data_IF_761272426751
#
_entry.id   IF_761272426751
#
_cell.length_a   1.000
_cell.length_b   1.000
_cell.length_c   1.000
_cell.angle_alpha   90.00
_cell.angle_beta   90.00
_cell.angle_gamma   90.00
#
_symmetry.space_group_name_H-M   'P 1'
#
loop_
_entity.id
_entity.type
_entity.pdbx_description
1 polymer ?
#
# COMPACT_ATOMS: atom_id res chain seq x y z
N UNK A 1 -20.07 5.79 21.82
CA UNK A 1 -19.17 7.25 21.30
C UNK A 1 -19.21 6.81 19.99
N UNK A 2 -19.30 8.28 19.04
CA UNK A 2 -19.19 8.22 18.01
C UNK A 2 -18.02 8.32 17.50
N UNK A 3 -17.69 8.12 16.39
CA UNK A 3 -16.23 8.80 15.70
C UNK A 3 -16.18 9.73 15.10
N UNK A 4 -15.45 10.84 15.17
CA UNK A 4 -15.12 11.95 14.21
C UNK A 4 -14.36 11.49 13.15
N UNK A 5 -14.51 12.12 11.94
CA UNK A 5 -14.00 12.38 10.60
C UNK A 5 -12.41 12.22 10.74
N UNK A 6 -12.05 12.31 11.87
CA UNK A 6 -10.42 12.47 12.06
C UNK A 6 -10.21 11.07 12.53
N UNK A 7 -10.84 10.57 13.55
CA UNK A 7 -10.61 9.15 14.27
C UNK A 7 -11.19 8.50 12.64
N UNK A 8 -11.76 8.44 12.21
CA UNK A 8 -12.16 7.43 10.73
C UNK A 8 -10.65 7.65 9.94
N UNK A 9 -10.09 8.72 9.87
CA UNK A 9 -9.51 9.02 8.65
C UNK A 9 -7.55 7.90 9.57
N UNK A 10 -7.56 8.20 10.62
CA UNK A 10 -6.52 7.75 11.72
C UNK A 10 -6.67 6.36 11.28
N UNK A 11 -8.18 5.67 11.74
CA UNK A 11 -8.25 4.44 11.45
C UNK A 11 -8.00 3.49 10.26
N UNK A 12 -8.30 5.00 9.21
CA UNK A 12 -7.86 3.62 8.07
C UNK A 12 -7.20 4.02 6.57
N UNK A 13 -6.63 5.37 7.24
CA UNK A 13 -4.82 5.24 6.47
C UNK A 13 -4.29 6.01 7.49
N UNK A 14 -3.79 6.87 8.38
CA UNK A 14 -2.54 7.01 9.19
C UNK A 14 -1.73 6.08 10.07
N UNK A 15 -3.30 5.12 10.70
CA UNK A 15 -2.91 4.32 11.25
C UNK A 15 -2.21 3.14 10.77
N UNK A 16 -2.86 2.09 9.55
CA UNK A 16 -2.09 1.19 8.39
C UNK A 16 -0.98 1.30 8.01
N UNK A 17 -0.86 3.25 7.45
CA UNK A 17 0.69 3.60 7.06
C UNK A 17 1.77 3.72 7.87
N UNK A 18 1.44 3.80 8.97
CA UNK A 18 2.55 3.69 9.94
C UNK A 18 2.49 2.04 10.83
N UNK A 19 1.73 1.30 10.66
CA UNK A 19 2.40 0.30 11.07
C UNK A 19 2.74 -0.51 9.84
N UNK A 20 2.47 -0.37 8.69
CA UNK A 20 2.91 -0.85 7.36
C UNK A 20 4.93 -0.66 7.45
N UNK A 21 5.04 0.78 8.28
CA UNK A 21 6.63 1.49 8.36
C UNK A 21 6.59 2.60 6.73
N UNK A 22 5.55 2.50 6.47
CA UNK A 22 5.30 3.48 5.03
C UNK A 22 4.49 5.02 5.24
N UNK A 23 4.46 5.67 6.65
CA UNK A 23 3.98 6.63 6.62
C UNK A 23 4.56 8.04 6.65
N UNK A 24 5.91 7.52 6.15
CA UNK A 24 6.75 8.86 5.25
C UNK A 24 5.90 8.98 4.24
N UNK A 25 5.48 7.50 2.84
CA UNK A 25 4.87 7.96 1.60
C UNK A 25 3.17 7.90 1.64
N UNK A 26 2.96 7.24 2.39
CA UNK A 26 1.37 7.04 2.59
C UNK A 26 0.82 7.50 3.72
N UNK A 27 -0.77 7.34 3.70
CA UNK A 27 -1.60 7.55 4.86
C UNK A 27 -1.66 8.78 5.60
N UNK A 28 -1.60 9.68 4.60
CA UNK A 28 -1.14 11.69 5.34
C UNK A 28 -1.47 12.62 3.59
N UNK A 29 -1.27 13.74 4.34
CA UNK A 29 -1.20 14.58 3.16
C UNK A 29 -0.02 15.61 2.94
N UNK A 30 0.86 15.96 4.33
CA UNK A 30 1.93 16.12 4.05
C UNK A 30 3.05 16.13 2.60
N UNK A 31 3.80 17.35 2.40
CA UNK A 31 4.25 17.41 1.58
C UNK A 31 5.77 16.48 1.45
N UNK A 32 5.76 16.15 0.36
CA UNK A 32 6.84 15.07 0.03
C UNK A 32 5.72 13.32 -0.08
N UNK A 33 4.80 13.56 0.79
CA UNK A 33 4.28 12.15 0.67
C UNK A 33 3.78 12.26 -1.16
N UNK A 34 3.16 10.80 -0.95
CA UNK A 34 2.38 10.50 -2.44
C UNK A 34 1.19 11.58 -3.12
N UNK A 35 1.05 11.58 -3.95
CA UNK A 35 -0.24 12.06 -4.22
C UNK A 35 -1.51 11.55 -4.50
N UNK A 36 -2.18 10.95 -3.73
CA UNK A 36 -3.07 9.96 -3.48
C UNK A 36 -4.31 10.26 -2.36
N UNK A 37 -5.47 10.63 -2.99
CA UNK A 37 -5.96 11.98 -2.45
C UNK A 37 -7.06 10.88 -2.77
N UNK A 38 -8.23 10.41 -1.66
CA UNK A 38 -9.79 10.61 -2.16
C UNK A 38 -10.73 11.83 -1.22
N UNK A 39 -11.26 11.99 -2.28
CA UNK A 39 -12.39 13.37 -1.74
C UNK A 39 -14.09 12.70 -2.17
N UNK A 40 -14.74 13.48 -0.51
CA UNK A 40 -15.97 12.77 -0.72
C UNK A 40 -16.64 13.54 -0.19
N UNK A 41 -17.87 13.51 -0.70
CA UNK A 41 -19.14 14.81 -0.76
C UNK A 41 -19.55 14.60 0.60
N UNK A 42 -19.32 15.10 1.37
CA UNK A 42 -19.18 15.59 3.11
C UNK A 42 -18.97 16.93 3.76
N UNK A 43 -19.72 17.64 3.65
CA UNK A 43 -19.71 18.83 4.53
C UNK A 43 -19.74 19.04 6.04
N UNK A 44 -18.17 18.61 6.40
CA UNK A 44 -18.15 18.80 7.70
C UNK A 44 -19.10 20.42 8.74
N UNK A 45 -19.32 20.84 8.00
CA UNK A 45 -20.04 22.36 8.52
C UNK A 45 -21.45 21.55 8.85
N UNK A 46 -21.90 20.76 7.68
CA UNK A 46 -23.38 20.45 7.47
C UNK A 46 -23.33 18.89 7.38
N UNK A 47 -22.94 18.02 7.94
CA UNK A 47 -23.35 16.56 8.11
C UNK A 47 -24.35 15.94 8.27
N UNK A 48 -24.72 15.12 7.36
CA UNK A 48 -25.98 14.64 7.20
C UNK A 48 -26.32 13.52 8.37
N UNK A 49 -27.25 13.72 8.84
CA UNK A 49 -27.69 13.03 10.51
C UNK A 49 -28.34 11.26 10.64
N UNK A 50 -27.87 11.07 8.87
CA UNK A 50 -28.71 9.96 8.28
C UNK A 50 -27.43 9.38 8.31
N UNK A 51 -26.82 7.94 8.68
CA UNK A 51 -26.22 6.81 8.55
C UNK A 51 -25.84 6.90 7.50
N UNK A 52 -27.20 6.32 6.28
CA UNK A 52 -27.18 5.84 5.01
C UNK A 52 -26.82 6.89 3.95
N UNK A 53 -26.55 8.13 4.37
CA UNK A 53 -25.95 9.05 3.60
C UNK A 53 -24.74 9.46 4.10
N UNK A 54 -24.13 9.36 5.16
CA UNK A 54 -22.60 8.95 5.24
C UNK A 54 -21.84 7.49 4.34
N UNK A 55 -22.65 6.52 4.64
CA UNK A 55 -21.76 5.44 4.20
C UNK A 55 -22.43 5.65 2.24
N UNK A 56 -22.90 6.17 1.94
CA UNK A 56 -23.41 6.41 0.60
C UNK A 56 -22.01 7.32 0.31
N UNK A 57 -21.48 8.84 1.04
CA UNK A 57 -20.70 9.34 0.28
C UNK A 57 -19.34 8.41 0.54
N UNK A 58 -19.20 7.75 1.59
CA UNK A 58 -18.00 7.06 1.81
C UNK A 58 -18.12 6.02 0.65
N UNK A 59 -18.79 5.10 -0.26
CA UNK A 59 -18.97 4.18 -0.82
C UNK A 59 -18.39 4.62 -2.68
N UNK A 60 -18.77 5.81 -2.67
CA UNK A 60 -18.45 6.89 -3.97
C UNK A 60 -18.10 7.84 -3.43
N UNK A 61 -16.73 7.65 -3.87
CA UNK A 61 -15.68 9.31 -3.75
C UNK A 61 -16.18 10.05 -5.18
N UNK A 62 -16.22 11.09 -4.37
CA UNK A 62 -16.48 12.36 -5.21
C UNK A 62 -14.92 12.55 -6.68
N UNK A 63 -14.11 12.44 -5.85
CA UNK A 63 -12.64 12.28 -6.40
C UNK A 63 -11.75 11.27 -6.05
N UNK A 64 -11.30 10.28 -6.79
CA UNK A 64 -9.61 9.40 -6.38
C UNK A 64 -8.55 10.11 -6.99
N UNK A 65 -7.56 10.65 -6.66
CA UNK A 65 -6.35 11.20 -7.30
C UNK A 65 -5.82 9.93 -7.02
N UNK A 66 -4.67 9.15 -7.74
CA UNK A 66 -3.87 8.04 -7.31
C UNK A 66 -2.00 8.54 -8.16
N UNK A 67 -1.12 8.91 -7.57
CA UNK A 67 -0.11 9.06 -8.50
C UNK A 67 -0.16 10.34 -8.83
N UNK A 68 -0.75 11.12 -8.37
CA UNK A 68 -1.08 12.75 -8.74
C UNK A 68 -2.06 11.94 -10.09
N UNK A 69 -2.98 11.23 -10.32
CA UNK A 69 -3.70 11.20 -11.86
C UNK A 69 -5.10 10.99 -11.23
N UNK A 70 -6.02 11.27 -11.47
CA UNK A 70 -7.49 11.87 -11.39
C UNK A 70 -7.94 10.24 -11.97
N UNK A 71 -8.27 9.40 -10.98
CA UNK A 71 -8.40 7.71 -11.49
C UNK A 71 -10.15 7.78 -10.84
N UNK A 72 -10.83 8.31 -10.19
CA UNK A 72 -11.92 8.64 -10.35
C UNK A 72 -12.73 9.63 -10.13
N UNK A 73 -13.83 9.74 -11.26
CA UNK A 73 -14.80 11.08 -10.71
C UNK A 73 -16.25 10.76 -10.89
N UNK A 74 -16.90 11.77 -9.57
CA UNK A 74 -18.18 11.27 -9.89
C UNK A 74 -18.72 10.12 -9.23
N UNK A 75 -17.90 8.99 -8.76
CA UNK A 75 -17.99 7.49 -8.50
C UNK A 75 -17.76 6.80 -9.45
N UNK A 76 -17.23 7.25 -11.10
CA UNK A 76 -16.63 6.41 -11.67
C UNK A 76 -15.90 6.53 -12.21
N UNK A 77 -14.94 5.26 -12.71
CA UNK A 77 -13.38 5.25 -12.83
C UNK A 77 -12.86 5.79 -13.82
N UNK A 78 -12.36 6.73 -14.40
CA UNK A 78 -12.10 7.50 -15.44
C UNK A 78 -10.79 7.23 -16.16
N UNK A 79 -9.94 6.51 -15.18
CA UNK A 79 -8.18 6.07 -15.44
C UNK A 79 -8.01 5.33 -14.99
N UNK A 80 -6.92 4.16 -15.23
CA UNK A 80 -6.29 3.17 -14.33
C UNK A 80 -4.52 3.11 -14.52
N UNK A 81 -4.14 4.43 -13.46
CA UNK A 81 -2.42 4.97 -13.16
C UNK A 81 -2.28 3.32 -12.84
N UNK A 82 -0.62 3.27 -13.41
CA UNK A 82 0.00 2.32 -13.00
C UNK A 82 0.19 2.08 -11.98
N UNK A 83 -0.07 0.94 -11.41
CA UNK A 83 0.31 0.42 -9.94
C UNK A 83 1.73 0.11 -9.59
N UNK A 84 1.97 -0.01 -8.25
CA UNK A 84 3.60 0.30 -8.25
C UNK A 84 3.61 -0.99 -7.06
N UNK A 85 4.58 -1.64 -7.23
CA UNK A 85 4.48 -2.90 -6.44
C UNK A 85 6.08 -2.97 -5.45
N UNK A 86 5.32 -2.77 -4.37
CA UNK A 86 5.82 -2.21 -3.08
C UNK A 86 6.87 -3.21 -2.67
N UNK A 87 8.01 -3.54 -2.17
CA UNK A 87 9.14 -4.72 -1.76
C UNK A 87 9.59 -4.09 -0.83
N UNK A 88 10.64 -5.20 0.40
CA UNK A 88 11.44 -4.69 1.07
C UNK A 88 12.54 -5.42 0.52
N UNK A 89 13.72 -4.68 -0.37
CA UNK A 89 15.24 -5.28 0.20
C UNK A 89 16.07 -4.85 1.41
N UNK A 90 16.39 -6.27 1.70
CA UNK A 90 16.94 -6.09 2.76
C UNK A 90 18.61 -6.65 2.38
N UNK A 91 19.52 -6.20 2.53
CA UNK A 91 20.66 -6.54 2.82
C UNK A 91 21.12 -6.63 4.22
N UNK A 92 21.70 -8.28 4.09
CA UNK A 92 22.42 -8.75 5.35
C UNK A 92 23.75 -9.53 4.47
N UNK A 93 24.48 -9.86 5.37
CA UNK A 93 26.03 -10.41 5.59
C UNK A 93 25.48 -11.85 4.72
N UNK A 94 26.42 -12.18 3.54
CA UNK A 94 26.22 -13.50 2.70
C UNK A 94 26.73 -14.34 3.96
N UNK A 95 25.76 -15.47 3.68
CA UNK A 95 25.67 -16.82 4.94
C UNK A 95 25.73 -17.98 3.98
N UNK A 96 27.08 -18.49 3.82
CA UNK A 96 27.26 -19.92 2.89
C UNK A 96 26.45 -20.94 3.57
N UNK A 97 26.57 -20.83 4.63
CA UNK A 97 25.54 -22.40 5.40
C UNK A 97 23.96 -22.01 5.01
N UNK A 98 23.33 -20.85 5.76
CA UNK A 98 22.36 -20.88 5.00
C UNK A 98 22.30 -20.97 3.92
N UNK A 99 22.58 -20.75 2.74
CA UNK A 99 22.57 -20.96 1.44
C UNK A 99 22.90 -22.57 0.96
N UNK A 100 23.44 -22.74 1.60
CA UNK A 100 23.99 -24.40 1.86
C UNK A 100 22.74 -25.46 2.12
N UNK A 101 21.98 -24.97 3.13
CA UNK A 101 20.75 -25.39 3.91
C UNK A 101 19.51 -25.32 3.14
N UNK A 102 19.57 -24.03 2.61
CA UNK A 102 18.43 -23.82 1.79
C UNK A 102 18.50 -25.03 0.90
N UNK A 103 19.67 -25.31 -0.03
CA UNK A 103 19.93 -25.67 -1.63
C UNK A 103 19.09 -27.50 -0.95
N UNK A 104 20.09 -28.00 -0.13
CA UNK A 104 20.14 -28.99 0.28
C UNK A 104 18.17 -28.94 0.63
N UNK A 105 18.05 -28.68 1.49
CA UNK A 105 16.53 -28.88 1.32
C UNK A 105 15.60 -28.51 0.30
N UNK A 106 15.86 -27.97 -0.55
CA UNK A 106 14.61 -27.69 -1.98
C UNK A 106 14.99 -29.16 -2.35
N UNK A 107 16.44 -29.75 -2.62
CA UNK A 107 16.82 -30.98 -3.27
C UNK A 107 16.08 -32.10 -2.47
N UNK A 108 15.63 -32.48 -1.13
CA UNK A 108 15.36 -33.39 -0.95
C UNK A 108 14.40 -33.29 -0.50
N UNK A 109 12.88 -31.76 -0.55
CA UNK A 109 12.08 -32.12 -0.52
C UNK A 109 10.90 -31.23 -0.82
N UNK A 110 11.77 -30.90 -2.05
CA UNK A 110 10.89 -29.92 -3.47
C UNK A 110 10.58 -30.33 -4.55
N UNK A 111 9.83 -30.22 -5.13
CA UNK A 111 9.34 -30.56 -6.63
C UNK A 111 9.90 -30.49 -7.72
N UNK A 112 10.71 -28.68 -7.01
CA UNK A 112 11.02 -27.58 -8.26
C UNK A 112 12.30 -27.35 -7.95
N UNK A 113 13.26 -27.22 -8.33
CA UNK A 113 14.65 -26.26 -8.38
C UNK A 113 14.56 -25.06 -7.26
N UNK A 114 15.84 -24.56 -6.81
CA UNK A 114 15.42 -23.39 -6.24
C UNK A 114 15.81 -21.92 -6.84
N UNK A 115 16.03 -22.45 -8.54
CA UNK A 115 16.38 -21.46 -9.32
C UNK A 115 15.16 -21.19 -9.79
N UNK A 116 13.89 -22.48 -9.90
CA UNK A 116 12.51 -21.88 -10.87
C UNK A 116 11.52 -21.49 -9.77
N UNK A 117 12.04 -21.35 -7.93
CA UNK A 117 11.10 -21.10 -7.30
C UNK A 117 11.26 -19.62 -6.77
N UNK A 118 12.33 -18.74 -7.63
CA UNK A 118 12.72 -17.39 -7.25
C UNK A 118 11.49 -16.75 -8.16
N UNK A 119 10.64 -15.68 -7.63
CA UNK A 119 10.39 -14.69 -8.31
C UNK A 119 11.13 -13.68 -9.52
N UNK A 120 10.85 -13.80 -10.64
CA UNK A 120 11.74 -13.03 -11.64
C UNK A 120 11.33 -11.72 -11.71
N UNK A 121 12.52 -10.91 -11.77
CA UNK A 121 12.01 -9.38 -11.93
C UNK A 121 11.45 -9.13 -13.03
N UNK A 122 10.89 -9.80 -14.02
CA UNK A 122 10.12 -9.70 -15.18
C UNK A 122 8.82 -9.42 -15.18
N UNK A 123 8.44 -10.18 -13.91
CA UNK A 123 7.22 -9.93 -13.07
C UNK A 123 6.60 -9.17 -11.94
N UNK A 124 7.72 -8.15 -11.70
CA UNK A 124 7.49 -6.82 -10.85
C UNK A 124 7.60 -5.81 -11.54
N UNK A 125 6.32 -5.47 -12.13
CA UNK A 125 5.77 -4.28 -12.56
C UNK A 125 5.71 -3.00 -11.59
N UNK A 126 6.90 -2.02 -11.82
CA UNK A 126 6.72 -1.02 -11.49
C UNK A 126 7.10 -0.77 -9.97
N UNK A 127 8.52 -1.28 -9.70
CA UNK A 127 8.98 -1.72 -8.71
C UNK A 127 9.29 -0.40 -7.61
N UNK A 128 8.90 -0.19 -6.54
CA UNK A 128 9.41 0.21 -5.12
C UNK A 128 9.71 -0.72 -4.14
N UNK A 129 11.14 -0.68 -4.12
CA UNK A 129 11.94 -1.02 -3.11
C UNK A 129 12.13 -0.07 -1.71
N UNK A 130 11.90 -0.86 -0.48
CA UNK A 130 11.77 -0.31 0.93
C UNK A 130 13.24 -0.73 1.41
N UNK A 131 14.48 -0.37 1.42
CA UNK A 131 15.90 -0.67 1.59
C UNK A 131 15.99 -1.21 2.98
N UNK A 132 15.90 -2.02 3.42
CA UNK A 132 16.66 -2.36 5.10
C UNK A 132 17.60 -2.63 4.78
N UNK A 133 18.87 -2.04 5.51
CA UNK A 133 20.16 -2.33 5.95
C UNK A 133 20.25 -3.46 7.18
N UNK A 134 20.74 -4.27 7.01
CA UNK A 134 20.66 -5.37 8.56
C UNK A 134 22.08 -5.94 8.21
N UNK A 135 23.07 -5.18 8.14
CA UNK A 135 24.70 -6.05 7.76
C UNK A 135 25.13 -5.25 9.05
N UNK A 136 24.34 -4.37 10.14
CA UNK A 136 25.51 -3.93 11.12
C UNK A 136 24.98 -4.78 12.20
#
# INVERSE_FOLDING_TARGET
>A
RELTLYEIAQMTRAGPAKALGISNTYGGLAPGMDANVAIYALNPEDMPSDPEMIEKAFSLCAYLIKDGIVAVKDGEVVAEPAKRTVWVDVKVPDNTQVQRDIYEHFLRHYSVGVENYKLFDEHVHNPRAIEVDATQ
#
